data_IF_768219699435
#
_entry.id   IF_768219699435
#
_cell.length_a   1.000
_cell.length_b   1.000
_cell.length_c   1.000
_cell.angle_alpha   90.00
_cell.angle_beta   90.00
_cell.angle_gamma   90.00
#
_symmetry.space_group_name_H-M   'P 1'
#
loop_
_entity.id
_entity.type
_entity.pdbx_description
1 polymer ?
#
# COMPACT_ATOMS: atom_id res chain seq x y z
N UNK A 1 48.70 -50.87 6.89
CA UNK A 1 48.13 -49.76 7.68
C UNK A 1 46.56 -50.36 7.92
N UNK A 2 46.73 -49.68 9.16
CA UNK A 2 44.94 -49.71 9.40
C UNK A 2 44.39 -48.71 9.40
N UNK A 3 43.49 -48.87 8.93
CA UNK A 3 42.27 -47.81 8.24
C UNK A 3 41.96 -47.37 9.41
N UNK A 4 41.52 -45.99 10.18
CA UNK A 4 41.53 -45.32 11.09
C UNK A 4 39.54 -45.14 10.29
N UNK A 5 39.21 -45.91 11.33
CA UNK A 5 38.05 -45.12 12.16
C UNK A 5 36.61 -44.48 11.03
N UNK A 6 36.32 -44.86 10.02
CA UNK A 6 35.74 -44.11 8.99
C UNK A 6 34.29 -43.66 10.07
N UNK A 7 33.78 -44.88 10.42
CA UNK A 7 32.79 -45.38 11.51
C UNK A 7 32.39 -44.05 12.55
N UNK A 8 33.63 -43.84 13.24
CA UNK A 8 32.93 -43.19 14.45
C UNK A 8 32.80 -41.37 13.88
N UNK A 9 33.58 -40.91 13.20
CA UNK A 9 33.31 -39.78 12.00
C UNK A 9 32.04 -39.77 11.83
N UNK A 10 31.36 -40.58 11.13
CA UNK A 10 30.15 -40.91 10.53
C UNK A 10 28.95 -40.62 11.20
N UNK A 11 29.46 -41.40 12.81
CA UNK A 11 28.22 -41.60 14.04
C UNK A 11 28.16 -40.45 14.57
N UNK A 12 28.86 -39.63 14.59
CA UNK A 12 29.54 -37.98 15.01
C UNK A 12 28.83 -37.01 14.51
N UNK A 13 28.72 -37.28 12.88
CA UNK A 13 28.15 -36.33 11.97
C UNK A 13 26.42 -36.65 12.07
N UNK A 14 26.04 -37.76 12.48
CA UNK A 14 24.42 -38.19 12.80
C UNK A 14 24.14 -37.90 14.14
N UNK A 15 24.80 -38.09 14.87
CA UNK A 15 24.23 -37.36 16.37
C UNK A 15 24.70 -35.54 16.26
N UNK A 16 25.20 -35.22 15.87
CA UNK A 16 25.01 -33.57 15.07
C UNK A 16 24.19 -33.21 14.70
N UNK A 17 23.47 -33.89 13.79
CA UNK A 17 22.24 -33.84 12.79
C UNK A 17 21.09 -33.76 13.94
N UNK A 18 20.75 -35.24 14.66
CA UNK A 18 19.73 -35.11 15.57
C UNK A 18 19.89 -34.26 16.20
N UNK A 19 21.02 -33.98 16.97
CA UNK A 19 20.68 -32.60 18.19
C UNK A 19 20.63 -31.19 17.58
N UNK A 20 20.69 -30.79 16.49
CA UNK A 20 20.56 -30.06 15.51
C UNK A 20 19.04 -30.22 15.44
N UNK A 21 18.73 -31.05 14.79
CA UNK A 21 17.53 -30.82 14.84
C UNK A 21 16.40 -30.97 15.64
N UNK A 22 17.18 -31.62 17.03
CA UNK A 22 15.82 -31.05 17.93
C UNK A 22 16.25 -29.97 18.85
N UNK A 23 17.17 -29.67 18.98
CA UNK A 23 17.76 -28.03 19.48
C UNK A 23 16.91 -26.81 18.19
N UNK A 24 16.46 -27.23 17.30
CA UNK A 24 15.49 -26.49 16.28
C UNK A 24 14.01 -26.44 16.50
N UNK A 25 13.48 -27.18 17.95
CA UNK A 25 12.02 -27.12 18.34
C UNK A 25 12.59 -26.36 19.58
N UNK A 26 13.26 -26.16 20.38
CA UNK A 26 13.80 -25.25 21.84
C UNK A 26 13.93 -24.11 21.14
N UNK A 27 12.90 -23.19 20.77
CA UNK A 27 13.09 -21.50 21.52
C UNK A 27 12.40 -21.50 22.85
N UNK A 28 12.62 -20.99 23.88
CA UNK A 28 12.52 -20.63 25.07
C UNK A 28 11.48 -20.08 24.78
N UNK A 29 10.19 -19.72 25.22
CA UNK A 29 9.09 -19.13 24.93
C UNK A 29 9.74 -17.50 25.99
N UNK A 30 9.93 -16.51 24.98
CA UNK A 30 10.35 -15.35 25.41
C UNK A 30 9.03 -14.99 25.63
N UNK A 31 8.79 -14.22 26.89
CA UNK A 31 7.84 -13.64 27.01
C UNK A 31 7.78 -12.25 26.22
N UNK A 32 7.11 -12.00 25.92
CA UNK A 32 6.84 -11.07 24.25
C UNK A 32 7.11 -9.90 24.72
N UNK A 33 8.20 -8.38 24.19
CA UNK A 33 8.27 -7.83 24.42
C UNK A 33 7.53 -6.85 24.16
N UNK A 34 6.69 -5.99 24.16
CA UNK A 34 5.81 -5.56 23.92
C UNK A 34 6.81 -4.35 23.51
N UNK A 35 7.04 -4.64 22.14
CA UNK A 35 7.49 -3.45 21.31
C UNK A 35 6.94 -2.18 20.74
N UNK A 36 7.73 -1.22 21.15
CA UNK A 36 6.50 0.02 21.06
C UNK A 36 6.61 0.55 19.21
N UNK A 37 5.44 0.48 19.18
CA UNK A 37 4.74 0.77 17.44
C UNK A 37 4.84 2.45 17.47
N UNK A 38 4.81 2.42 16.16
CA UNK A 38 4.57 3.89 15.82
C UNK A 38 2.98 4.19 15.70
N UNK A 39 2.79 5.30 16.57
CA UNK A 39 1.22 5.65 16.74
C UNK A 39 0.74 6.99 16.48
N UNK A 40 1.81 7.51 15.69
CA UNK A 40 1.71 8.66 14.97
C UNK A 40 2.77 9.22 13.98
N UNK A 41 2.38 9.84 12.99
CA UNK A 41 3.50 10.68 12.11
C UNK A 41 3.40 12.14 11.93
N UNK A 42 3.99 13.19 12.26
CA UNK A 42 4.46 14.28 12.38
C UNK A 42 5.36 14.79 11.11
N UNK A 43 5.24 16.24 10.22
CA UNK A 43 5.91 16.39 9.73
C UNK A 43 5.94 17.18 8.36
N UNK A 44 6.83 17.08 7.20
CA UNK A 44 6.48 18.24 5.97
C UNK A 44 6.56 17.14 4.82
N UNK A 45 5.49 17.22 3.97
CA UNK A 45 6.05 16.65 2.32
C UNK A 45 6.23 17.43 1.59
N UNK A 46 6.94 18.06 0.58
CA UNK A 46 7.20 18.59 -0.75
C UNK A 46 7.00 18.08 -1.53
N UNK A 47 5.61 18.83 -2.13
CA UNK A 47 4.89 18.03 -3.83
C UNK A 47 6.04 18.18 -4.74
N UNK A 48 7.27 18.03 -4.84
CA UNK A 48 8.45 18.18 -5.91
C UNK A 48 8.83 18.05 -7.25
N UNK A 49 7.04 17.44 -7.69
CA UNK A 49 6.89 16.80 -8.91
C UNK A 49 5.26 17.00 -9.34
N UNK A 50 4.78 17.29 -10.65
CA UNK A 50 3.55 17.34 -11.29
C UNK A 50 2.79 16.18 -10.57
N UNK A 51 3.34 15.21 -10.79
CA UNK A 51 2.78 13.51 -10.18
C UNK A 51 2.08 13.68 -8.28
N UNK A 52 3.24 14.42 -7.98
CA UNK A 52 2.92 14.78 -6.60
C UNK A 52 1.60 15.10 -6.30
N UNK A 53 1.49 16.46 -7.20
CA UNK A 53 0.74 17.52 -7.08
C UNK A 53 -0.59 17.05 -7.67
N UNK A 54 -0.64 16.54 -8.49
CA UNK A 54 -1.94 15.65 -9.61
C UNK A 54 -2.59 14.70 -8.68
N UNK A 55 -1.63 13.87 -7.86
CA UNK A 55 -2.23 12.67 -6.91
C UNK A 55 -2.97 13.60 -6.17
N UNK A 56 -2.90 14.76 -5.19
CA UNK A 56 -4.08 15.79 -4.35
C UNK A 56 -5.14 16.72 -5.27
N UNK A 57 -5.05 16.39 -6.47
CA UNK A 57 -6.18 17.12 -7.29
C UNK A 57 -5.60 18.63 -7.58
N UNK A 58 -4.46 18.78 -7.47
CA UNK A 58 -4.03 19.93 -7.64
C UNK A 58 -3.36 20.24 -8.85
N UNK A 59 -4.31 19.96 -10.32
CA UNK A 59 -3.29 20.25 -11.39
C UNK A 59 -3.28 21.93 -11.96
N UNK A 60 -4.20 22.59 -11.18
CA UNK A 60 -3.91 24.05 -11.20
C UNK A 60 -2.86 24.98 -10.60
N UNK A 61 -1.96 23.87 -9.94
CA UNK A 61 -0.83 24.69 -8.93
C UNK A 61 0.32 24.58 -9.73
N UNK A 62 1.19 25.46 -9.50
CA UNK A 62 3.18 24.93 -9.68
C UNK A 62 3.30 23.69 -8.57
N UNK A 63 4.34 23.13 -9.04
CA UNK A 63 5.02 22.14 -7.82
C UNK A 63 5.59 22.91 -6.96
N UNK A 64 5.57 22.08 -6.10
CA UNK A 64 6.45 22.76 -4.97
C UNK A 64 5.59 23.05 -3.87
N UNK A 65 4.25 22.97 -3.70
CA UNK A 65 3.64 23.21 -2.85
C UNK A 65 4.05 22.13 -1.38
N UNK A 66 3.90 22.84 -0.42
CA UNK A 66 4.37 22.20 1.26
C UNK A 66 2.77 21.75 1.72
N UNK A 67 2.87 20.78 2.10
CA UNK A 67 1.91 19.50 2.98
C UNK A 67 2.63 19.39 4.06
N UNK A 68 2.29 20.19 5.23
CA UNK A 68 2.15 19.67 6.73
C UNK A 68 1.18 18.16 7.02
N UNK A 69 1.78 17.45 8.24
CA UNK A 69 0.61 16.55 8.25
C UNK A 69 0.90 16.48 9.47
N UNK A 70 -0.22 16.19 10.53
CA UNK A 70 -0.25 15.61 11.53
C UNK A 70 -1.11 14.32 11.75
N UNK A 71 -0.29 13.28 11.66
CA UNK A 71 -1.53 12.09 11.76
C UNK A 71 -1.47 10.86 12.81
N UNK A 72 -2.70 10.67 13.13
CA UNK A 72 -2.62 9.27 13.98
C UNK A 72 -2.80 7.66 13.40
N UNK A 73 -1.89 6.69 13.79
CA UNK A 73 -2.37 5.51 13.43
C UNK A 73 -2.71 4.84 14.53
N UNK A 74 -3.72 3.97 13.71
CA UNK A 74 -4.48 3.06 14.77
C UNK A 74 -4.24 1.87 13.92
N UNK A 75 -3.94 0.77 14.60
CA UNK A 75 -4.24 -0.82 14.54
C UNK A 75 -5.93 -1.11 13.94
N UNK A 76 -6.44 -1.48 13.07
CA UNK A 76 -8.21 -1.92 12.84
C UNK A 76 -7.67 -3.37 12.46
N UNK A 77 -9.33 -4.13 13.43
CA UNK A 77 -10.12 -5.19 12.70
C UNK A 77 -11.39 -5.08 12.11
N UNK A 78 -11.86 -5.57 11.28
CA UNK A 78 -12.87 -6.15 10.79
C UNK A 78 -13.60 -7.10 10.95
N UNK A 79 -15.01 -7.62 10.82
CA UNK A 79 -15.44 -8.96 10.63
C UNK A 79 -15.21 -9.29 8.81
N UNK A 80 -15.13 -10.83 8.56
CA UNK A 80 -15.10 -10.94 7.56
C UNK A 80 -16.24 -10.28 6.26
N UNK A 81 -15.52 -9.94 5.42
CA UNK A 81 -16.28 -9.58 4.10
C UNK A 81 -16.99 -10.27 3.42
N UNK A 82 -17.75 -9.40 2.72
CA UNK A 82 -18.99 -10.49 1.63
C UNK A 82 -17.86 -11.34 0.66
N UNK A 83 -17.65 -12.67 0.75
CA UNK A 83 -16.79 -13.65 0.06
C UNK A 83 -15.42 -13.51 0.91
N UNK A 84 -15.05 -13.21 1.83
CA UNK A 84 -14.10 -13.08 2.61
C UNK A 84 -14.30 -14.63 3.74
N UNK A 85 -13.36 -15.76 3.57
CA UNK A 85 -12.49 -16.71 4.26
C UNK A 85 -12.52 -16.31 5.85
N UNK A 86 -11.82 -14.95 6.08
CA UNK A 86 -10.93 -14.63 7.27
C UNK A 86 -11.35 -13.00 7.19
N UNK A 87 -11.57 -12.87 9.06
CA UNK A 87 -11.56 -11.69 9.73
C UNK A 87 -10.58 -10.64 8.83
N UNK A 88 -10.43 -9.59 8.34
CA UNK A 88 -9.74 -8.40 8.07
C UNK A 88 -8.68 -7.98 9.07
N UNK A 89 -7.47 -7.40 9.09
CA UNK A 89 -6.83 -7.03 9.86
C UNK A 89 -6.14 -5.69 8.92
N UNK A 90 -5.31 -4.47 9.60
CA UNK A 90 -4.67 -4.02 9.34
C UNK A 90 -4.24 -2.65 10.16
N UNK A 91 -4.40 -1.54 9.48
CA UNK A 91 -4.01 -0.18 9.30
C UNK A 91 -4.65 1.41 9.31
N UNK A 92 -5.50 2.02 9.99
CA UNK A 92 -6.03 2.98 9.73
C UNK A 92 -4.84 4.01 10.07
N UNK A 93 -4.53 5.37 9.10
CA UNK A 93 -3.47 6.37 9.14
C UNK A 93 -4.70 7.71 9.20
N UNK A 94 -5.04 8.23 9.79
CA UNK A 94 -5.98 10.02 9.51
C UNK A 94 -5.19 11.02 10.74
N UNK A 95 -6.20 12.26 10.07
CA UNK A 95 -5.94 13.16 10.36
C UNK A 95 -5.73 14.44 9.55
N UNK A 96 -5.38 15.56 10.11
CA UNK A 96 -5.21 16.92 9.55
C UNK A 96 -4.02 17.22 8.45
N UNK A 97 -4.07 17.88 7.31
CA UNK A 97 -2.92 18.09 6.54
C UNK A 97 -3.40 19.37 5.53
N UNK A 98 -2.08 20.27 5.56
CA UNK A 98 -2.47 21.40 5.73
C UNK A 98 -1.51 21.92 4.79
N UNK A 99 -1.50 22.32 3.18
CA UNK A 99 -1.22 22.42 2.25
C UNK A 99 -1.15 24.06 1.89
N UNK A 100 0.22 24.69 2.23
CA UNK A 100 0.68 25.70 2.02
C UNK A 100 1.50 26.04 0.53
N UNK A 101 1.71 27.29 0.17
CA UNK A 101 2.77 27.33 -1.05
C UNK A 101 2.05 27.19 -2.30
N UNK A 102 0.82 27.28 -2.48
CA UNK A 102 0.04 26.93 -3.53
C UNK A 102 0.31 28.30 -4.61
N UNK A 103 0.42 28.19 -5.61
CA UNK A 103 0.40 29.28 -6.70
C UNK A 103 -0.05 28.58 -8.06
N UNK A 104 -1.05 29.46 -8.26
CA UNK A 104 -1.98 28.94 -9.06
C UNK A 104 -1.15 29.83 -10.61
N UNK A 105 -1.80 29.41 -11.73
CA UNK A 105 -1.23 29.78 -12.71
C UNK A 105 -1.43 31.55 -13.49
N UNK A 106 -1.83 32.29 -12.49
CA UNK A 106 -2.35 33.39 -11.81
C UNK A 106 -1.05 34.45 -11.37
N UNK A 107 -0.32 33.66 -10.61
CA UNK A 107 0.41 33.94 -9.03
C UNK A 107 -0.28 34.40 -8.07
N UNK A 108 -1.52 33.50 -8.15
CA UNK A 108 -2.04 34.13 -6.94
C UNK A 108 -2.08 32.50 -5.26
N UNK A 109 -1.45 32.89 -4.65
CA UNK A 109 -1.77 32.22 -3.25
C UNK A 109 -2.25 31.43 -3.01
N UNK A 110 -2.63 30.52 -2.93
CA UNK A 110 -3.46 29.08 -2.35
C UNK A 110 -3.14 28.46 -0.63
N UNK A 111 -4.11 28.02 -0.08
CA UNK A 111 -4.04 27.27 0.67
C UNK A 111 -5.09 26.42 0.93
N UNK A 112 -4.84 24.87 1.57
CA UNK A 112 -5.60 24.48 1.54
C UNK A 112 -5.54 23.31 2.74
N UNK A 113 -6.81 23.55 3.52
CA UNK A 113 -6.89 22.13 4.96
C UNK A 113 -8.04 21.06 4.15
N UNK A 114 -6.99 19.97 4.78
CA UNK A 114 -7.85 18.63 4.19
C UNK A 114 -7.67 17.90 5.20
N UNK A 115 -8.42 16.74 5.56
CA UNK A 115 -8.68 15.65 6.09
C UNK A 115 -7.82 14.04 5.72
N UNK A 116 -7.16 13.86 5.70
CA UNK A 116 -6.66 12.50 5.10
C UNK A 116 -7.26 11.14 5.85
N UNK A 117 -7.91 10.37 5.60
CA UNK A 117 -8.20 8.98 5.79
C UNK A 117 -7.71 7.99 5.24
N UNK A 118 -6.80 7.71 5.82
CA UNK A 118 -6.19 5.98 4.66
C UNK A 118 -6.21 4.85 5.44
N UNK A 119 -7.12 3.59 5.20
CA UNK A 119 -7.34 2.60 5.71
C UNK A 119 -6.63 1.78 4.83
N UNK A 120 -5.90 0.85 5.00
CA UNK A 120 -5.17 -1.17 4.55
C UNK A 120 -5.61 -1.88 5.33
N UNK A 121 -6.08 -2.85 4.68
CA UNK A 121 -6.43 -4.06 5.31
C UNK A 121 -6.28 -5.04 4.48
N UNK A 122 -6.43 -6.29 5.29
CA UNK A 122 -5.91 -7.40 4.56
C UNK A 122 -6.55 -8.75 5.06
N UNK A 123 -7.03 -9.60 4.17
CA UNK A 123 -7.61 -10.96 4.68
C UNK A 123 -6.45 -11.88 5.06
N UNK A 124 -5.98 -12.37 6.08
CA UNK A 124 -5.23 -13.32 6.59
C UNK A 124 -5.50 -14.28 6.64
N UNK A 125 -4.90 -15.33 5.93
CA UNK A 125 -5.21 -16.87 6.36
C UNK A 125 -4.26 -17.62 7.70
N UNK A 126 -4.73 -18.52 8.38
CA UNK A 126 -4.03 -18.48 9.62
C UNK A 126 -2.78 -19.62 9.68
N UNK A 127 -2.22 -19.34 7.78
CA UNK A 127 -1.25 -20.23 7.42
C UNK A 127 -0.08 -18.63 7.04
N UNK A 128 -0.75 -17.23 7.45
CA UNK A 128 0.41 -16.51 6.94
C UNK A 128 0.06 -15.77 5.76
N UNK A 129 -0.77 -16.39 4.77
CA UNK A 129 -0.90 -16.51 3.68
C UNK A 129 -2.11 -15.27 3.37
N UNK A 130 -1.94 -14.44 2.48
CA UNK A 130 -2.47 -12.90 2.42
C UNK A 130 -3.40 -13.05 0.77
N UNK A 131 -5.02 -12.73 0.88
CA UNK A 131 -5.71 -13.52 0.38
C UNK A 131 -6.08 -12.68 -0.69
N UNK A 132 -6.37 -11.35 0.05
CA UNK A 132 -6.94 -9.87 -0.50
C UNK A 132 -6.41 -9.36 0.11
N UNK A 133 -6.19 -8.02 -0.11
CA UNK A 133 -5.77 -6.38 0.32
C UNK A 133 -6.80 -5.09 -0.13
N UNK A 134 -6.83 -4.58 0.45
CA UNK A 134 -8.09 -3.38 0.64
C UNK A 134 -7.07 -2.02 0.66
N UNK A 135 -6.94 -0.53 0.21
CA UNK A 135 -6.20 0.60 0.20
C UNK A 135 -7.79 1.47 0.29
N UNK A 136 -8.46 1.94 1.27
CA UNK A 136 -9.31 3.01 1.39
C UNK A 136 -8.86 4.03 1.40
N UNK A 137 -8.97 5.09 0.46
CA UNK A 137 -8.30 6.37 0.86
C UNK A 137 -9.30 7.28 0.64
N UNK A 138 -9.47 8.47 1.66
CA UNK A 138 -10.22 9.44 1.42
C UNK A 138 -9.80 11.07 2.10
N UNK A 139 -9.89 11.67 1.15
CA UNK A 139 -9.39 12.71 1.36
C UNK A 139 -10.43 13.80 1.06
N UNK A 140 -10.50 14.63 2.21
CA UNK A 140 -11.46 15.11 2.39
C UNK A 140 -10.55 17.04 2.36
N UNK A 141 -10.59 17.90 0.91
CA UNK A 141 -10.75 19.11 0.98
C UNK A 141 -11.36 19.87 0.58
N UNK A 142 -12.58 19.58 0.27
CA UNK A 142 -13.85 20.25 -0.03
C UNK A 142 -14.18 20.20 -1.07
N UNK A 143 -13.96 21.00 -2.21
CA UNK A 143 -14.14 20.97 -3.59
C UNK A 143 -13.21 20.52 -4.68
N UNK A 144 -12.61 19.65 -3.42
CA UNK A 144 -11.20 18.96 -4.39
C UNK A 144 -11.28 17.42 -3.46
N UNK A 145 -12.45 17.20 -2.86
CA UNK A 145 -12.44 15.85 -2.40
C UNK A 145 -12.56 14.93 -2.76
N UNK A 146 -11.87 13.10 -2.98
CA UNK A 146 -11.77 12.27 -3.25
C UNK A 146 -11.98 11.02 -2.76
N UNK A 147 -12.66 10.12 -2.57
CA UNK A 147 -12.85 8.86 -2.31
C UNK A 147 -12.14 7.40 -3.08
N UNK A 148 -11.24 6.77 -2.81
CA UNK A 148 -10.60 5.76 -3.82
C UNK A 148 -10.63 4.48 -2.96
N UNK A 149 -11.35 3.02 -3.08
CA UNK A 149 -10.74 2.12 -2.85
C UNK A 149 -9.94 1.47 -3.63
N UNK A 150 -9.17 0.66 -3.47
CA UNK A 150 -8.31 -0.19 -3.94
C UNK A 150 -8.30 -1.59 -3.78
N UNK A 151 -8.68 -2.89 -4.36
CA UNK A 151 -9.00 -4.40 -3.37
C UNK A 151 -8.05 -4.91 -4.63
N UNK A 152 -6.99 -5.42 -3.96
CA UNK A 152 -6.49 -6.20 -4.78
C UNK A 152 -6.44 -7.67 -4.38
N UNK A 153 -6.63 -8.93 -5.38
CA UNK A 153 -6.77 -10.33 -5.17
C UNK A 153 -5.49 -11.32 -5.80
N UNK A 154 -5.11 -11.97 -4.55
CA UNK A 154 -3.88 -12.59 -4.83
C UNK A 154 -4.51 -14.02 -5.33
N UNK A 155 -3.89 -14.55 -6.25
CA UNK A 155 -4.62 -16.20 -6.28
C UNK A 155 -3.19 -16.72 -7.34
N UNK A 156 -2.20 -17.27 -6.84
CA UNK A 156 -2.13 -18.01 -5.43
C UNK A 156 -1.68 -16.68 -4.19
N UNK A 157 -2.18 -16.88 -3.24
CA UNK A 157 -1.96 -16.09 -2.19
C UNK A 157 -0.91 -16.26 -1.64
N UNK A 158 -0.30 -14.85 -1.42
CA UNK A 158 0.77 -14.01 -1.20
C UNK A 158 1.09 -14.43 0.43
N UNK A 159 2.31 -15.21 0.18
CA UNK A 159 2.88 -15.15 1.48
C UNK A 159 3.79 -13.89 2.03
N UNK A 160 2.65 -13.78 3.54
CA UNK A 160 3.33 -12.28 4.39
C UNK A 160 4.09 -12.90 5.59
N UNK A 161 5.63 -13.03 5.80
CA UNK A 161 5.48 -14.01 6.91
C UNK A 161 5.21 -12.61 7.94
N UNK A 162 5.10 -13.13 9.20
CA UNK A 162 4.44 -12.14 10.25
C UNK A 162 5.61 -11.06 10.76
N UNK A 163 5.38 -10.45 11.63
CA UNK A 163 5.86 -9.16 12.95
C UNK A 163 7.68 -9.68 12.97
N UNK A 164 7.65 -11.02 12.97
CA UNK A 164 9.13 -11.66 12.86
C UNK A 164 10.21 -11.90 12.29
N UNK A 165 10.28 -10.77 11.19
CA UNK A 165 11.19 -10.38 10.37
C UNK A 165 12.10 -9.49 9.91
N UNK A 166 13.33 -9.88 9.64
CA UNK A 166 14.47 -8.35 9.75
C UNK A 166 14.13 -7.87 8.09
N UNK A 167 13.64 -6.89 7.88
CA UNK A 167 13.26 -6.24 6.38
C UNK A 167 14.74 -6.19 5.75
N UNK A 168 14.82 -7.14 4.24
CA UNK A 168 15.68 -6.93 3.55
C UNK A 168 16.11 -5.64 3.39
N UNK A 169 14.89 -4.94 2.80
CA UNK A 169 14.59 -3.59 2.36
C UNK A 169 15.78 -2.59 3.31
N UNK A 170 15.79 -2.53 4.03
CA UNK A 170 16.94 -1.56 4.64
C UNK A 170 18.15 -2.09 5.18
N UNK A 171 18.97 -1.23 5.34
CA UNK A 171 20.36 -1.38 5.32
C UNK A 171 20.76 -0.79 7.23
N UNK A 172 21.10 -1.24 8.05
CA UNK A 172 22.04 -0.70 9.05
C UNK A 172 23.03 -0.21 8.76
N UNK A 173 23.13 1.37 8.65
CA UNK A 173 24.70 1.96 8.73
C UNK A 173 24.83 2.56 10.00
N UNK A 174 25.86 3.05 10.28
CA UNK A 174 26.43 4.33 11.46
C UNK A 174 24.96 5.93 12.02
N UNK A 175 24.62 5.84 10.13
CA UNK A 175 24.19 6.90 10.11
C UNK A 175 22.57 6.78 10.64
N UNK A 176 22.11 5.70 10.88
CA UNK A 176 20.30 4.76 10.67
C UNK A 176 20.10 3.60 9.69
N UNK A 177 19.18 3.33 9.33
CA UNK A 177 18.61 2.90 8.73
C UNK A 177 18.19 3.41 6.75
N UNK A 178 18.90 2.94 5.77
CA UNK A 178 19.01 3.14 4.53
C UNK A 178 18.26 2.13 3.53
N UNK A 179 17.45 2.78 2.71
CA UNK A 179 16.56 1.69 1.62
C UNK A 179 17.88 1.00 0.53
N UNK A 180 17.81 0.20 0.56
CA UNK A 180 18.31 -0.81 -0.64
C UNK A 180 17.95 -0.32 -2.11
N UNK A 181 16.57 -0.66 -2.27
CA UNK A 181 16.37 -0.20 -3.48
C UNK A 181 15.00 0.52 -3.35
N UNK A 182 14.63 1.97 -4.54
CA UNK A 182 13.46 2.15 -4.58
C UNK A 182 13.96 3.70 -4.11
N UNK A 183 13.21 4.92 -3.75
CA UNK A 183 13.42 5.73 -3.58
C UNK A 183 14.25 5.95 -1.93
N UNK A 184 15.40 7.00 -2.29
CA UNK A 184 15.79 7.40 -0.95
C UNK A 184 15.84 7.66 0.23
N UNK A 185 15.39 6.57 1.23
CA UNK A 185 14.89 6.79 2.30
C UNK A 185 15.90 6.42 3.29
N UNK A 186 16.05 7.90 4.11
CA UNK A 186 17.05 6.83 5.88
C UNK A 186 15.81 7.36 6.64
N UNK A 187 16.09 6.31 7.72
CA UNK A 187 15.27 6.52 9.04
C UNK A 187 16.72 6.63 10.19
N UNK A 188 16.28 8.00 11.02
CA UNK A 188 17.35 7.90 12.17
C UNK A 188 16.54 7.43 13.34
N UNK A 189 17.34 7.17 14.53
CA UNK A 189 16.61 7.56 15.89
C UNK A 189 17.26 8.73 16.58
N UNK A 190 15.85 9.37 16.78
CA UNK A 190 16.15 10.64 17.81
C UNK A 190 16.55 10.42 19.33
N UNK A 191 17.00 11.07 19.99
CA UNK A 191 16.87 11.62 21.37
C UNK A 191 16.14 10.83 22.24
N UNK A 192 14.84 10.96 21.54
CA UNK A 192 13.79 10.71 22.59
C UNK A 192 13.17 9.44 22.14
N UNK A 193 13.81 8.48 21.19
CA UNK A 193 13.52 7.25 21.20
C UNK A 193 12.29 7.28 19.83
N UNK A 194 11.70 8.46 19.19
CA UNK A 194 11.19 8.36 17.82
C UNK A 194 12.17 8.30 16.65
N UNK A 195 11.42 7.56 15.44
CA UNK A 195 12.10 7.91 14.60
C UNK A 195 12.08 9.02 13.46
N UNK A 196 13.13 9.39 13.06
CA UNK A 196 13.05 10.65 11.51
C UNK A 196 13.28 9.59 10.90
N UNK A 197 12.24 10.20 9.53
CA UNK A 197 12.17 9.57 8.23
C UNK A 197 12.12 10.53 7.57
N UNK A 198 13.69 10.69 6.72
CA UNK A 198 13.94 11.40 5.92
C UNK A 198 13.76 10.45 4.22
N UNK A 199 13.10 11.65 3.33
CA UNK A 199 12.73 10.24 2.76
C UNK A 199 12.78 11.21 0.76
N UNK A 200 12.52 10.66 -0.10
CA UNK A 200 12.11 11.27 -1.19
C UNK A 200 10.75 10.54 -2.29
N UNK A 201 10.26 11.95 -2.63
CA UNK A 201 9.40 10.99 -3.76
C UNK A 201 9.70 10.21 -4.73
N UNK A 202 8.87 9.73 -5.63
CA UNK A 202 9.40 9.22 -6.73
C UNK A 202 9.31 9.95 -7.99
N UNK A 203 10.33 9.42 -8.47
CA UNK A 203 10.46 10.52 -9.78
C UNK A 203 11.18 11.53 -9.66
N UNK A 204 11.93 11.70 -8.38
CA UNK A 204 12.52 13.51 -7.82
C UNK A 204 13.73 12.95 -7.78
N UNK A 205 14.35 13.40 -9.37
CA UNK A 205 16.03 13.07 -9.66
C UNK A 205 16.94 13.70 -8.78
N UNK A 206 16.39 14.88 -7.83
CA UNK A 206 17.25 15.88 -7.02
C UNK A 206 17.47 15.31 -5.67
N UNK A 207 16.27 14.59 -5.46
CA UNK A 207 16.15 14.46 -4.01
C UNK A 207 17.24 13.17 -3.23
N UNK A 208 18.02 13.62 -2.73
CA UNK A 208 18.84 12.69 -1.38
C UNK A 208 18.31 12.80 -0.16
N UNK A 209 18.81 12.04 0.64
CA UNK A 209 18.55 11.71 2.32
C UNK A 209 19.02 13.75 2.64
N UNK A 210 20.06 13.96 2.03
CA UNK A 210 20.51 15.46 1.94
C UNK A 210 19.79 16.40 1.88
N UNK A 211 18.75 16.45 0.89
CA UNK A 211 18.28 17.29 0.51
C UNK A 211 16.39 16.12 0.42
N UNK A 212 16.09 15.99 1.11
CA UNK A 212 14.89 15.19 1.17
C UNK A 212 13.49 15.77 0.87
N UNK A 213 12.65 15.51 -0.03
CA UNK A 213 11.22 15.59 -0.57
C UNK A 213 10.61 15.75 1.33
N UNK A 214 10.37 14.75 1.43
CA UNK A 214 9.72 14.39 3.10
C UNK A 214 10.37 14.83 4.07
N UNK A 215 10.39 14.86 5.35
CA UNK A 215 10.48 15.29 6.78
C UNK A 215 9.66 14.43 7.88
N UNK A 216 9.85 13.47 8.19
CA UNK A 216 8.71 13.14 9.06
C UNK A 216 9.06 12.31 10.75
N UNK A 217 8.37 12.58 11.18
CA UNK A 217 8.95 12.33 12.72
C UNK A 217 7.57 10.88 12.85
N UNK A 218 8.04 10.07 13.52
CA UNK A 218 7.08 8.64 13.71
C UNK A 218 7.37 8.47 15.41
N UNK A 219 6.46 8.85 15.84
CA UNK A 219 5.90 8.86 17.07
C UNK A 219 5.45 7.58 17.84
N UNK A 220 6.46 6.90 18.91
CA UNK A 220 6.40 5.52 18.98
C UNK A 220 5.77 5.71 20.53
N UNK A 221 5.10 4.52 20.62
CA UNK A 221 3.84 4.28 21.93
C UNK A 221 3.58 2.86 21.78
N UNK A 222 3.10 2.63 22.90
CA UNK A 222 2.67 1.11 23.41
C UNK A 222 2.24 0.62 22.26
N UNK A 223 2.21 -0.55 22.38
CA UNK A 223 1.08 -1.66 21.13
C UNK A 223 -0.60 -0.96 22.29
N UNK A 224 -1.82 -0.40 21.16
CA UNK A 224 -2.98 -0.32 21.06
C UNK A 224 -4.01 -1.56 20.74
N UNK A 225 -4.57 -1.90 21.30
CA UNK A 225 -6.08 -2.73 21.00
C UNK A 225 -6.53 -2.30 19.52
N UNK A 226 -6.81 -3.39 18.88
CA UNK A 226 -6.95 -2.52 17.36
C UNK A 226 -8.60 -2.27 17.66
N UNK A 227 -9.05 -1.31 16.78
CA UNK A 227 -9.74 -0.52 16.61
C UNK A 227 -11.07 -1.31 15.49
N UNK A 228 -12.28 -1.88 16.38
CA UNK A 228 -13.54 -2.22 15.36
C UNK A 228 -13.76 -1.20 14.10
N UNK A 229 -13.73 -1.48 12.85
CA UNK A 229 -14.24 -1.13 11.76
C UNK A 229 -15.05 -1.65 11.11
N UNK A 230 -16.05 -1.34 10.14
CA UNK A 230 -17.06 -1.80 9.09
C UNK A 230 -16.13 -2.71 7.83
N UNK A 231 -16.21 -3.53 7.62
CA UNK A 231 -15.81 -4.60 6.69
C UNK A 231 -15.86 -3.55 5.37
N UNK A 232 -15.33 -3.69 4.48
CA UNK A 232 -15.44 -2.94 3.07
C UNK A 232 -16.67 -3.38 2.12
N UNK A 233 -16.96 -2.70 1.34
CA UNK A 233 -17.96 -3.71 0.52
C UNK A 233 -17.46 -4.56 -0.54
N UNK A 234 -18.55 -5.35 -0.84
CA UNK A 234 -18.40 -6.34 -1.61
C UNK A 234 -18.02 -6.26 -2.89
N UNK A 235 -17.16 -6.83 -3.71
CA UNK A 235 -17.23 -6.14 -5.44
C UNK A 235 -17.69 -7.48 -6.07
N UNK A 236 -19.14 -7.16 -7.00
CA UNK A 236 -19.75 -7.80 -7.49
C UNK A 236 -19.52 -7.84 -8.79
N UNK A 237 -19.73 -9.00 -9.76
CA UNK A 237 -20.04 -8.43 -11.20
C UNK A 237 -21.33 -8.16 -11.86
N UNK A 238 -21.12 -7.21 -12.37
CA UNK A 238 -22.29 -6.34 -12.84
C UNK A 238 -22.27 -6.58 -14.32
N UNK A 239 -23.11 -5.96 -15.41
CA UNK A 239 -23.52 -5.93 -16.64
C UNK A 239 -22.60 -4.31 -16.72
N UNK A 240 -22.06 -5.18 -18.37
CA UNK A 240 -21.67 -3.18 -18.69
C UNK A 240 -22.14 -3.14 -20.15
N UNK A 241 -22.58 -1.80 -20.42
CA UNK A 241 -23.40 -1.40 -21.88
C UNK A 241 -21.84 -0.94 -22.46
N UNK A 242 -21.85 -1.54 -23.58
CA UNK A 242 -20.64 -0.47 -24.46
C UNK A 242 -20.96 1.15 -24.36
N UNK A 243 -19.65 1.83 -24.18
CA UNK A 243 -20.11 3.37 -24.04
C UNK A 243 -18.59 3.84 -23.75
N UNK A 244 -18.68 5.22 -24.34
CA UNK A 244 -17.49 6.26 -24.01
C UNK A 244 -17.41 6.64 -22.98
N UNK A 245 -16.38 7.08 -21.92
CA UNK A 245 -16.14 7.45 -20.46
C UNK A 245 -16.42 8.89 -20.84
N UNK A 246 -16.77 9.48 -19.60
CA UNK A 246 -17.16 11.44 -19.91
C UNK A 246 -15.65 11.69 -19.77
N UNK A 247 -14.29 11.69 -18.93
CA UNK A 247 -13.65 11.98 -18.76
C UNK A 247 -12.04 11.23 -18.80
N UNK A 248 -12.17 9.99 -19.95
CA UNK A 248 -11.28 9.12 -20.11
C UNK A 248 -10.09 8.11 -18.92
N UNK A 249 -11.35 8.05 -17.85
CA UNK A 249 -10.31 6.86 -17.50
C UNK A 249 -10.12 6.56 -16.08
N UNK A 250 -9.92 8.46 -15.15
CA UNK A 250 -10.02 8.61 -14.12
C UNK A 250 -8.50 8.14 -13.58
N UNK A 251 -8.51 7.91 -12.05
CA UNK A 251 -6.92 7.30 -11.29
C UNK A 251 -6.69 6.32 -11.98
N UNK A 252 -7.57 5.38 -11.86
CA UNK A 252 -7.26 4.47 -12.54
C UNK A 252 -6.55 3.62 -14.24
N UNK A 253 -7.06 4.70 -15.04
CA UNK A 253 -6.47 4.80 -16.49
C UNK A 253 -4.77 5.26 -16.24
N UNK A 254 -4.51 5.74 -15.57
CA UNK A 254 -3.09 6.12 -15.30
C UNK A 254 -1.97 5.24 -14.85
N UNK A 255 -3.10 3.66 -14.39
CA UNK A 255 -2.35 2.64 -13.67
C UNK A 255 -1.77 1.47 -14.94
N UNK A 256 -2.18 1.53 -16.06
CA UNK A 256 -1.77 0.96 -16.67
C UNK A 256 -1.82 1.06 -17.83
N UNK A 257 -0.83 0.72 -19.12
CA UNK A 257 -1.46 0.62 -20.32
C UNK A 257 -2.11 -0.50 -21.29
N UNK A 258 -3.15 0.22 -21.90
CA UNK A 258 -4.19 -0.90 -22.29
C UNK A 258 -3.99 -0.49 -23.49
N UNK A 259 -3.69 -1.68 -24.14
CA UNK A 259 -3.80 -2.46 -25.50
C UNK A 259 -5.28 -2.07 -26.53
N UNK A 260 -5.82 -2.95 -27.46
CA UNK A 260 -6.91 -2.89 -28.37
C UNK A 260 -8.15 -3.27 -27.66
N UNK A 261 -9.50 -2.00 -28.06
CA UNK A 261 -10.64 -2.54 -27.16
C UNK A 261 -11.48 -3.79 -27.76
N UNK A 262 -11.63 -4.73 -26.43
CA UNK A 262 -12.27 -5.73 -27.27
C UNK A 262 -13.81 -6.15 -26.16
N UNK A 263 -14.37 -7.15 -26.85
CA UNK A 263 -15.91 -7.00 -26.62
C UNK A 263 -15.99 -7.76 -25.33
N UNK A 264 -16.81 -6.94 -24.68
CA UNK A 264 -17.29 -7.47 -23.00
C UNK A 264 -18.54 -7.09 -22.69
N UNK A 265 -19.03 -7.51 -22.13
CA UNK A 265 -20.52 -7.58 -21.68
C UNK A 265 -20.78 -6.94 -19.70
N UNK A 266 -19.19 -7.44 -19.33
CA UNK A 266 -19.28 -7.52 -17.78
C UNK A 266 -17.84 -7.25 -16.81
N UNK A 267 -18.42 -6.40 -16.18
CA UNK A 267 -17.22 -5.43 -15.36
C UNK A 267 -17.06 -6.24 -14.05
N UNK A 268 -16.29 -5.46 -12.62
CA UNK A 268 -16.54 -5.39 -11.18
C UNK A 268 -16.64 -4.28 -11.33
N UNK A 269 -17.34 -3.77 -10.20
CA UNK A 269 -17.44 -2.57 -9.36
C UNK A 269 -18.18 -3.05 -7.84
N UNK A 270 -17.81 -2.23 -7.19
CA UNK A 270 -18.77 -2.45 -5.90
C UNK A 270 -20.20 -1.51 -5.73
N UNK A 271 -21.02 -2.96 -5.66
CA UNK A 271 -22.67 -2.58 -5.51
C UNK A 271 -22.98 -1.04 -6.70
N UNK A 272 -22.91 -1.42 -7.87
CA UNK A 272 -23.46 -0.05 -8.73
C UNK A 272 -24.98 -0.01 -8.38
N UNK A 273 -25.68 1.47 -8.48
CA UNK A 273 -27.01 1.45 -8.26
C UNK A 273 -28.42 1.72 -9.37
N UNK A 274 -26.96 1.60 -10.70
CA UNK A 274 -27.62 1.37 -12.44
C UNK A 274 -26.38 0.94 -12.82
N UNK A 275 -26.74 0.65 -14.26
CA UNK A 275 -25.96 -0.01 -15.11
C UNK A 275 -25.01 0.88 -15.88
N UNK A 276 -23.99 -0.14 -15.45
CA UNK A 276 -22.64 0.96 -15.87
C UNK A 276 -22.52 1.31 -17.28
N UNK A 277 -21.58 2.27 -18.08
CA UNK A 277 -21.40 2.75 -19.07
C UNK A 277 -19.88 2.19 -19.56
N UNK A 278 -19.06 1.51 -20.33
CA UNK A 278 -17.60 1.20 -20.58
C UNK A 278 -16.93 0.95 -21.40
N UNK A 279 -15.43 0.49 -21.21
CA UNK A 279 -14.86 0.08 -22.51
C UNK A 279 -13.93 -1.01 -21.80
N UNK A 280 -13.86 -2.14 -22.44
CA UNK A 280 -12.72 -3.46 -21.91
C UNK A 280 -11.53 -3.11 -23.51
N UNK A 281 -10.33 -3.55 -22.48
CA UNK A 281 -9.15 -3.39 -23.27
C UNK A 281 -8.40 -4.59 -22.89
N UNK A 282 -7.36 -5.30 -23.74
CA UNK A 282 -6.17 -5.82 -23.50
C UNK A 282 -5.19 -5.37 -22.84
N UNK A 283 -4.78 -5.82 -21.81
CA UNK A 283 -3.70 -5.10 -20.88
C UNK A 283 -2.07 -5.88 -21.75
N UNK A 284 -1.32 -4.61 -21.99
CA UNK A 284 -0.02 -4.37 -22.57
C UNK A 284 0.86 -4.73 -21.89
N UNK A 285 0.62 -3.92 -20.98
CA UNK A 285 1.66 -3.96 -19.59
C UNK A 285 1.08 -3.98 -18.31
N UNK A 286 1.21 -4.54 -17.70
CA UNK A 286 0.36 -5.05 -16.37
C UNK A 286 0.87 -3.55 -15.39
N UNK A 287 -0.25 -3.63 -14.33
CA UNK A 287 0.30 -2.23 -13.21
C UNK A 287 1.88 -1.89 -13.07
N UNK A 288 2.07 -1.19 -12.90
CA UNK A 288 3.60 -1.25 -12.07
C UNK A 288 3.41 -1.41 -10.57
N UNK A 289 4.52 -2.35 -10.26
CA UNK A 289 4.43 -2.29 -9.09
C UNK A 289 4.45 -1.29 -8.06
N UNK A 290 3.53 -0.89 -7.17
CA UNK A 290 3.73 0.08 -6.05
C UNK A 290 5.51 -0.20 -5.46
N UNK A 291 5.73 -1.22 -5.46
CA UNK A 291 7.08 -1.79 -4.79
C UNK A 291 8.07 -0.31 -4.26
N UNK A 292 7.62 1.25 -4.89
CA UNK A 292 8.53 2.07 -4.37
C UNK A 292 7.94 2.64 -3.41
N UNK A 293 6.72 2.70 -3.09
CA UNK A 293 6.35 2.85 -2.01
C UNK A 293 6.31 1.69 -1.03
N UNK A 294 6.57 0.95 -1.10
CA UNK A 294 6.17 -0.51 -0.27
C UNK A 294 7.95 -0.12 0.88
N UNK A 295 9.02 0.88 0.51
CA UNK A 295 9.78 1.04 1.18
C UNK A 295 9.86 2.42 2.11
N UNK A 296 8.50 2.97 2.03
CA UNK A 296 7.68 4.05 2.44
C UNK A 296 7.09 3.66 3.98
N UNK A 297 6.09 2.80 3.52
CA UNK A 297 5.26 1.45 4.53
C UNK A 297 6.32 0.66 5.18
N UNK A 298 7.12 -0.05 4.73
CA UNK A 298 8.56 -0.25 5.60
C UNK A 298 8.66 0.60 6.47
N UNK A 299 9.39 1.87 6.48
CA UNK A 299 10.14 2.33 7.22
C UNK A 299 9.36 2.83 8.28
N UNK A 300 7.95 3.08 7.93
CA UNK A 300 6.81 3.10 9.11
C UNK A 300 6.68 2.06 9.51
N UNK A 301 6.83 0.93 9.63
CA UNK A 301 6.86 -0.52 10.42
C UNK A 301 5.46 -1.13 9.92
N UNK A 302 4.88 -0.62 8.73
CA UNK A 302 3.94 -1.41 8.18
C UNK A 302 4.29 -1.97 7.11
N UNK A 303 3.20 -2.66 7.13
CA UNK A 303 3.10 -4.63 5.59
C UNK A 303 3.63 -3.34 4.14
N UNK A 304 4.21 -3.85 3.58
CA UNK A 304 4.63 -3.39 1.99
C UNK A 304 3.44 -4.09 1.28
N UNK A 305 2.69 -3.22 0.64
CA UNK A 305 1.89 -3.10 -0.78
C UNK A 305 2.50 -3.82 -1.67
N UNK A 306 2.24 -4.73 -2.54
CA UNK A 306 2.51 -4.67 -3.78
C UNK A 306 1.50 -4.80 -4.91
N UNK A 307 1.65 -4.18 -5.49
CA UNK A 307 0.56 -4.19 -6.31
C UNK A 307 1.48 -4.57 -7.91
N UNK A 308 1.03 -6.50 -7.98
CA UNK A 308 1.88 -6.86 -8.88
C UNK A 308 1.12 -7.86 -9.72
N UNK A 309 -0.74 -7.21 -9.72
CA UNK A 309 -1.77 -8.35 -10.27
C UNK A 309 -1.29 -8.91 -11.44
N UNK A 310 -1.25 -9.87 -12.18
CA UNK A 310 -1.04 -10.52 -13.47
C UNK A 310 -2.97 -10.63 -13.84
N UNK A 311 -3.37 -9.86 -14.98
CA UNK A 311 -4.10 -10.02 -15.75
C UNK A 311 -4.82 -9.83 -17.32
N UNK A 312 -5.39 -10.39 -17.74
CA UNK A 312 -5.32 -9.80 -19.83
C UNK A 312 -6.68 -9.02 -20.05
N UNK A 313 -7.19 -8.76 -19.47
CA UNK A 313 -8.26 -7.66 -19.84
C UNK A 313 -8.12 -6.94 -18.47
N UNK A 314 -8.62 -5.17 -18.84
CA UNK A 314 -8.68 -4.40 -17.96
C UNK A 314 -9.99 -3.54 -18.56
N UNK A 315 -11.38 -3.39 -18.09
CA UNK A 315 -12.18 -2.56 -18.18
C UNK A 315 -12.29 -1.42 -16.97
N UNK A 316 -13.22 -0.79 -17.72
CA UNK A 316 -13.06 0.86 -16.91
C UNK A 316 -14.65 1.08 -17.45
N UNK A 317 -15.08 1.68 -16.10
CA UNK A 317 -16.80 1.59 -16.19
C UNK A 317 -17.21 2.88 -15.45
N UNK A 318 -18.66 3.40 -15.82
CA UNK A 318 -18.85 4.29 -14.85
C UNK A 318 -20.00 4.19 -14.79
N UNK A 319 -20.83 4.36 -13.99
CA UNK A 319 -22.34 5.33 -14.00
C UNK A 319 -22.23 6.78 -13.09
N UNK A 320 -22.70 7.70 -13.41
CA UNK A 320 -22.58 9.36 -13.19
C UNK A 320 -22.58 9.56 -11.53
N UNK A 321 -22.14 8.60 -10.58
CA UNK A 321 -21.75 8.76 -9.17
C UNK A 321 -20.91 7.38 -8.84
N UNK A 322 -20.02 6.50 -9.59
CA UNK A 322 -19.22 5.81 -9.15
C UNK A 322 -18.14 5.33 -10.32
N UNK A 323 -17.08 5.85 -10.60
CA UNK A 323 -15.84 4.97 -11.56
C UNK A 323 -15.46 3.87 -11.19
N UNK A 324 -15.17 2.94 -11.79
CA UNK A 324 -14.77 1.81 -11.27
C UNK A 324 -13.60 0.82 -12.62
N UNK A 325 -13.01 0.41 -12.31
CA UNK A 325 -11.68 -0.11 -12.54
C UNK A 325 -11.04 -1.75 -12.56
N UNK A 326 -11.45 -2.63 -13.37
CA UNK A 326 -11.16 -3.98 -13.15
C UNK A 326 -9.89 -4.75 -13.79
N UNK A 327 -9.30 -5.24 -13.53
CA UNK A 327 -8.24 -5.87 -13.54
C UNK A 327 -8.84 -7.68 -13.83
N UNK A 328 -9.45 -8.37 -14.68
CA UNK A 328 -9.64 -9.62 -14.65
C UNK A 328 -8.77 -10.62 -15.27
N UNK A 329 -8.28 -11.98 -15.01
CA UNK A 329 -7.92 -12.84 -15.66
C UNK A 329 -8.50 -13.48 -16.65
N UNK A 330 -8.46 -14.70 -17.59
CA UNK A 330 -8.59 -15.52 -18.75
C UNK A 330 -10.02 -15.70 -18.16
N UNK A 331 -10.07 -16.11 -17.30
CA UNK A 331 -11.88 -16.72 -16.93
C UNK A 331 -12.49 -15.31 -16.56
N UNK A 332 -12.10 -14.48 -16.14
CA UNK A 332 -12.93 -13.28 -15.65
C UNK A 332 -12.92 -12.92 -14.38
N UNK A 333 -11.82 -14.06 -13.94
CA UNK A 333 -11.77 -13.36 -12.20
C UNK A 333 -11.11 -11.97 -12.37
N UNK A 334 -11.65 -10.95 -11.17
CA UNK A 334 -10.82 -10.16 -10.63
C UNK A 334 -9.54 -9.94 -10.08
N UNK A 335 -8.48 -9.39 -10.52
CA UNK A 335 -7.32 -9.54 -9.99
C UNK A 335 -7.25 -7.98 -9.03
N UNK A 336 -7.21 -7.10 -9.72
CA UNK A 336 -7.41 -5.82 -8.94
C UNK A 336 -8.87 -4.83 -9.47
N UNK A 337 -9.25 -4.31 -8.46
CA UNK A 337 -10.58 -3.16 -8.58
C UNK A 337 -9.64 -2.28 -7.83
N UNK A 338 -10.51 -1.13 -8.91
CA UNK A 338 -10.34 0.09 -8.06
C UNK A 338 -11.94 0.94 -8.58
N UNK A 339 -11.95 1.63 -7.31
CA UNK A 339 -13.49 2.15 -7.36
C UNK A 339 -12.74 3.59 -6.87
N UNK A 340 -13.89 4.91 -7.87
CA UNK A 340 -13.48 5.90 -7.16
C UNK A 340 -14.61 6.93 -7.55
N UNK A 341 -15.31 7.57 -5.95
CA UNK A 341 -15.96 8.26 -6.30
C UNK A 341 -15.93 9.69 -5.84
N UNK A 342 -16.12 10.72 -7.54
CA UNK A 342 -15.85 11.76 -7.88
C UNK A 342 -16.87 12.70 -6.57
N UNK A 343 -16.06 13.53 -6.30
CA UNK A 343 -16.98 15.12 -5.63
C UNK A 343 -18.17 15.87 -6.15
#
# INVERSE_FOLDING_TARGET
MKEATFAGAEWLCVLIVIVASVSLGWTPEQEPVDEPEVVGLEGTVTLATRDAMDALGLQDFQPCAVAAIDLTRERVAAPPCEGCEHSLTGIMVQGPVLLTGLVDETGRLGRIEANLNLTHMMERGPDGFVHREWLLLDWDAGDRSSAVEVLLVHDPPRWLPGEDRSDATLLTTEEGQISRSGPDVLLQSSESGDGVLLACLPDHFLCRATSPDAVLTARRGPPRAPLSVEAPPGWVEVSLAPGNLSDGGGWAGSLLEAGEEVPNNRTWCPTPESSLIGVTREVITPPPSLAPLATWFIALGETHLVLAPDGVHWTEAEDGDVRCAALTDASGALRLGVSEHPA
#
